data_IF_483228752292
#
_entry.id   IF_483228752292
#
_cell.length_a   1.000
_cell.length_b   1.000
_cell.length_c   1.000
_cell.angle_alpha   90.00
_cell.angle_beta   90.00
_cell.angle_gamma   90.00
#
_symmetry.space_group_name_H-M   'P 1'
#
loop_
_entity.id
_entity.type
_entity.pdbx_description
1 polymer ?
#
# COMPACT_ATOMS: atom_id res chain seq x y z
N UNK A 1 14.94 -12.92 16.96
CA UNK A 1 14.37 -12.85 15.49
C UNK A 1 12.97 -14.06 15.48
N UNK A 2 12.05 -12.71 15.44
CA UNK A 2 10.06 -13.75 15.38
C UNK A 2 11.13 -14.62 13.81
N UNK A 3 10.70 -15.78 14.08
CA UNK A 3 10.72 -16.80 12.75
C UNK A 3 8.88 -16.45 12.31
N UNK A 4 9.13 -15.53 10.90
CA UNK A 4 7.94 -15.67 10.31
C UNK A 4 7.46 -16.79 9.48
N UNK A 5 6.81 -17.43 10.41
CA UNK A 5 6.13 -19.00 9.53
C UNK A 5 5.08 -18.34 8.96
N UNK A 6 4.93 -18.76 7.40
CA UNK A 6 3.70 -18.34 6.41
C UNK A 6 2.30 -18.89 6.61
N UNK A 7 1.29 -17.89 7.29
CA UNK A 7 0.55 -18.39 7.49
C UNK A 7 -0.33 -19.33 6.87
N UNK A 8 -1.36 -20.23 7.73
CA UNK A 8 -1.90 -21.70 7.27
C UNK A 8 -2.84 -21.54 6.15
N UNK A 9 -2.79 -22.49 5.44
CA UNK A 9 -3.60 -22.39 4.32
C UNK A 9 -5.32 -22.08 4.59
N UNK A 10 -5.57 -22.18 6.11
CA UNK A 10 -7.52 -22.49 6.30
C UNK A 10 -6.95 -20.49 6.65
N UNK A 11 -6.15 -19.93 7.41
CA UNK A 11 -6.22 -18.66 7.79
C UNK A 11 -5.92 -17.87 6.10
N UNK A 12 -5.18 -18.53 5.71
CA UNK A 12 -4.86 -17.70 3.57
C UNK A 12 -6.55 -17.81 2.82
N UNK A 13 -7.26 -18.86 3.43
CA UNK A 13 -8.65 -18.65 2.94
C UNK A 13 -9.31 -17.78 3.28
N UNK A 14 -9.30 -17.34 3.97
CA UNK A 14 -10.50 -16.40 5.03
C UNK A 14 -10.21 -14.83 4.04
N UNK A 15 -9.10 -14.39 3.29
CA UNK A 15 -8.65 -13.24 2.99
C UNK A 15 -9.00 -13.48 1.47
N UNK A 16 -10.52 -13.41 0.90
CA UNK A 16 -10.60 -12.78 -0.30
C UNK A 16 -10.83 -11.09 -0.90
N UNK A 17 -10.88 -10.88 -1.52
CA UNK A 17 -10.89 -9.46 -2.48
C UNK A 17 -11.88 -8.58 -1.56
N UNK A 18 -11.40 -7.49 -0.79
CA UNK A 18 -10.11 -6.83 -1.02
C UNK A 18 -8.78 -7.61 -0.85
N UNK A 19 -8.87 -8.21 -0.10
CA UNK A 19 -8.20 -9.29 0.76
C UNK A 19 -7.03 -10.22 0.10
N UNK A 20 -7.49 -9.65 -1.25
CA UNK A 20 -5.98 -10.17 -2.92
C UNK A 20 -4.99 -8.82 -2.58
N UNK A 21 -5.08 -7.53 -1.62
CA UNK A 21 -3.85 -7.01 -2.17
C UNK A 21 -2.91 -7.10 -1.70
N UNK A 22 -2.01 -6.98 -2.82
CA UNK A 22 -0.26 -7.44 -2.20
C UNK A 22 0.16 -6.91 -0.58
N UNK A 23 -0.47 -6.28 -0.23
CA UNK A 23 0.09 -5.90 1.18
C UNK A 23 -0.87 -7.08 1.92
N UNK A 24 -2.17 -7.56 1.80
CA UNK A 24 -2.49 -8.70 2.47
C UNK A 24 -1.42 -10.13 2.11
N UNK A 25 -1.07 -10.15 1.07
CA UNK A 25 -0.21 -11.68 0.38
C UNK A 25 1.24 -10.85 1.24
N UNK A 26 1.45 -10.06 1.57
CA UNK A 26 3.21 -9.67 2.20
C UNK A 26 2.85 -10.41 3.44
N UNK A 27 1.60 -10.39 4.40
CA UNK A 27 1.87 -11.09 5.72
C UNK A 27 1.44 -12.12 5.56
N UNK A 28 1.22 -12.94 4.67
CA UNK A 28 0.26 -13.83 4.50
C UNK A 28 1.92 -14.94 4.52
N UNK A 29 2.47 -14.26 3.12
CA UNK A 29 4.05 -15.04 2.52
C UNK A 29 4.94 -14.69 3.44
N UNK A 30 4.71 -13.64 4.68
CA UNK A 30 6.02 -13.84 6.03
C UNK A 30 6.64 -12.49 5.32
N UNK A 31 6.33 -11.92 4.86
CA UNK A 31 7.66 -11.10 4.01
C UNK A 31 7.12 -9.50 5.00
N UNK A 32 6.32 -8.92 5.83
CA UNK A 32 6.11 -7.80 6.19
C UNK A 32 4.60 -7.81 6.64
N UNK A 33 4.23 -7.18 7.98
CA UNK A 33 3.11 -7.50 8.88
C UNK A 33 3.05 -8.32 9.79
N UNK A 34 1.93 -8.31 10.24
CA UNK A 34 1.59 -9.46 11.60
C UNK A 34 -0.09 -9.77 11.60
N UNK A 35 0.02 -11.10 11.91
CA UNK A 35 -0.98 -12.15 11.72
C UNK A 35 -1.04 -12.28 13.04
N UNK A 36 -3.01 -11.78 13.73
CA UNK A 36 -3.22 -12.22 14.97
C UNK A 36 -4.50 -13.23 14.62
N UNK A 37 -4.78 -13.99 15.16
CA UNK A 37 -5.72 -15.65 14.68
C UNK A 37 -6.56 -15.68 16.29
N UNK A 38 -7.41 -16.26 15.65
CA UNK A 38 -8.31 -16.03 16.89
C UNK A 38 -9.63 -17.26 16.55
N UNK A 39 -10.23 -17.96 17.07
CA UNK A 39 -11.14 -19.16 16.70
C UNK A 39 -10.15 -20.65 16.33
N UNK A 40 -10.94 -21.47 15.79
CA UNK A 40 -11.07 -22.52 15.47
C UNK A 40 -11.49 -23.09 14.12
N UNK A 41 -10.97 -23.01 12.72
CA UNK A 41 -11.55 -23.95 11.79
C UNK A 41 -12.59 -24.76 12.16
N UNK A 42 -12.80 -26.01 12.70
CA UNK A 42 -13.74 -27.14 13.01
C UNK A 42 -14.88 -26.37 13.48
N UNK A 43 -14.79 -25.18 14.20
CA UNK A 43 -16.24 -24.92 14.62
C UNK A 43 -16.64 -23.80 13.56
N UNK A 44 -16.13 -23.24 12.59
CA UNK A 44 -16.24 -21.77 11.56
C UNK A 44 -16.43 -20.54 12.63
N UNK A 45 -15.62 -20.75 13.35
CA UNK A 45 -15.13 -19.52 14.18
C UNK A 45 -13.77 -18.82 13.60
N UNK A 46 -13.16 -19.54 12.99
CA UNK A 46 -12.10 -18.99 12.93
C UNK A 46 -11.93 -17.23 11.68
N UNK A 47 -10.94 -16.20 12.82
CA UNK A 47 -11.05 -15.03 12.66
C UNK A 47 -9.53 -14.87 12.44
N UNK A 48 -8.76 -13.50 11.32
CA UNK A 48 -8.12 -13.00 11.32
C UNK A 48 -8.05 -11.65 11.62
N UNK A 49 -6.79 -11.38 12.30
CA UNK A 49 -6.43 -9.05 11.94
C UNK A 49 -5.15 -9.31 11.55
N UNK A 50 -4.97 -8.83 10.08
CA UNK A 50 -3.74 -8.81 9.14
C UNK A 50 -3.32 -7.35 9.82
N UNK A 51 -2.27 -6.74 10.16
CA UNK A 51 -1.76 -5.22 10.14
C UNK A 51 -0.17 -5.20 9.42
N UNK A 52 -0.17 -4.09 8.34
CA UNK A 52 0.59 -4.19 7.92
C UNK A 52 0.75 -2.54 7.63
N UNK A 53 1.79 -1.90 8.10
CA UNK A 53 1.86 -0.38 8.17
C UNK A 53 0.65 0.32 9.18
N UNK A 54 -0.13 1.12 8.02
CA UNK A 54 -1.39 2.06 8.72
C UNK A 54 -2.91 1.10 8.62
N UNK A 55 -2.34 -0.10 7.75
CA UNK A 55 -3.67 -0.97 7.69
C UNK A 55 -3.91 -2.08 8.70
N UNK A 56 -5.50 -2.23 9.00
CA UNK A 56 -5.62 -3.39 10.12
C UNK A 56 -6.72 -4.09 8.71
N UNK A 57 -6.59 -5.56 8.59
CA UNK A 57 -7.36 -5.89 7.34
C UNK A 57 -8.02 -7.31 8.41
N UNK A 58 -9.47 -7.10 8.61
CA UNK A 58 -9.86 -8.32 9.48
C UNK A 58 -11.14 -9.68 8.37
N UNK A 59 -10.51 -10.80 8.83
CA UNK A 59 -11.14 -11.75 7.97
C UNK A 59 -11.72 -12.68 9.00
N UNK A 60 -12.72 -13.23 8.18
CA UNK A 60 -13.42 -14.95 8.85
C UNK A 60 -14.56 -14.23 9.60
N UNK A 61 -14.79 -15.11 10.63
CA UNK A 61 -16.03 -14.66 11.70
C UNK A 61 -15.94 -13.89 12.73
N UNK A 62 -16.47 -12.49 12.73
CA UNK A 62 -16.12 -11.41 13.32
C UNK A 62 -15.96 -11.85 14.76
N UNK A 63 -14.53 -11.31 15.62
CA UNK A 63 -14.27 -11.17 16.68
C UNK A 63 -13.98 -10.33 17.54
N UNK A 64 -14.62 -9.60 18.86
CA UNK A 64 -14.33 -8.47 19.50
C UNK A 64 -12.89 -8.08 19.87
N UNK A 65 -12.13 -9.24 20.19
CA UNK A 65 -10.95 -9.03 20.69
C UNK A 65 -9.54 -9.01 19.65
N UNK A 66 -10.14 -9.56 18.35
CA UNK A 66 -9.08 -8.43 17.20
C UNK A 66 -9.59 -6.86 17.02
N UNK A 67 -10.82 -7.01 16.97
CA UNK A 67 -11.52 -5.02 17.10
C UNK A 67 -10.98 -4.12 17.49
N UNK A 68 -10.71 -4.68 19.01
CA UNK A 68 -10.08 -4.07 20.38
C UNK A 68 -8.87 -4.07 20.29
N UNK A 69 -7.95 -4.49 19.52
CA UNK A 69 -6.81 -4.70 19.78
C UNK A 69 -6.44 -3.81 18.35
N UNK A 70 -7.05 -3.24 17.09
CA UNK A 70 -6.64 -2.19 16.22
C UNK A 70 -5.67 -0.82 16.73
N UNK A 71 -4.82 -1.14 16.20
CA UNK A 71 -3.95 0.48 16.31
C UNK A 71 -3.80 1.29 15.19
N UNK A 72 -4.35 0.44 14.01
CA UNK A 72 -4.16 0.85 12.54
C UNK A 72 -5.06 2.23 12.17
N UNK A 73 -4.52 2.95 11.57
CA UNK A 73 -5.62 4.21 11.07
C UNK A 73 -6.51 3.87 9.93
N UNK A 74 -5.99 2.79 9.69
CA UNK A 74 -6.95 2.55 8.38
C UNK A 74 -7.64 0.71 8.29
N UNK A 75 -8.63 0.72 8.45
CA UNK A 75 -9.35 -0.62 8.74
C UNK A 75 -10.37 -1.11 7.68
N UNK A 76 -10.10 -2.70 6.77
CA UNK A 76 -10.86 -2.87 6.02
C UNK A 76 -11.90 -4.27 6.42
N UNK A 77 -12.75 -4.40 6.22
CA UNK A 77 -13.42 -5.64 6.41
C UNK A 77 -13.50 -6.50 5.27
N UNK A 78 -12.99 -7.34 5.39
CA UNK A 78 -13.39 -8.48 4.03
C UNK A 78 -14.70 -8.87 3.97
N UNK A 79 -15.11 -9.16 5.16
CA UNK A 79 -16.37 -9.91 4.96
C UNK A 79 -17.55 -8.27 5.70
N UNK A 80 -18.82 -8.24 5.17
CA UNK A 80 -19.59 -7.39 5.76
C UNK A 80 -19.86 -7.46 7.02
N UNK A 81 -19.86 -8.62 7.40
CA UNK A 81 -20.12 -8.94 8.99
C UNK A 81 -19.40 -8.29 10.18
N UNK A 82 -18.34 -8.11 9.64
CA UNK A 82 -17.00 -7.22 10.34
C UNK A 82 -17.81 -5.67 10.86
N UNK A 83 -18.95 -5.33 9.77
CA UNK A 83 -18.91 -3.89 9.90
C UNK A 83 -19.80 -3.17 11.05
N UNK A 84 -20.79 -4.17 11.80
CA UNK A 84 -21.28 -3.31 12.49
C UNK A 84 -20.30 -3.48 14.11
N UNK A 85 -19.64 -4.59 14.26
CA UNK A 85 -18.55 -5.09 15.23
C UNK A 85 -17.76 -3.61 15.07
N UNK A 86 -16.89 -3.27 13.82
CA UNK A 86 -16.43 -2.03 13.61
C UNK A 86 -16.77 -1.05 14.15
N UNK A 87 -18.09 -0.48 13.80
CA UNK A 87 -18.75 0.84 13.98
C UNK A 87 -19.00 1.14 15.46
N UNK A 88 -19.40 -0.73 16.03
CA UNK A 88 -19.92 -0.25 17.80
C UNK A 88 -18.59 -0.18 18.84
N UNK A 89 -17.09 -0.27 18.00
CA UNK A 89 -16.05 -0.66 18.82
C UNK A 89 -14.70 0.65 18.31
N UNK A 90 -15.03 0.62 17.09
CA UNK A 90 -13.87 1.88 16.88
C UNK A 90 -14.68 2.91 16.22
N UNK A 91 -15.11 3.80 17.08
CA UNK A 91 -16.14 4.92 16.61
C UNK A 91 -16.00 6.25 16.17
N UNK A 92 -14.34 6.40 16.36
CA UNK A 92 -13.42 7.34 16.09
C UNK A 92 -13.06 7.16 14.07
N UNK A 93 -13.21 5.98 13.88
CA UNK A 93 -13.23 5.87 12.34
C UNK A 93 -14.38 5.94 11.71
N UNK A 94 -14.08 6.81 10.48
CA UNK A 94 -15.33 7.31 9.34
C UNK A 94 -15.26 6.27 8.31
N UNK A 95 -16.51 5.86 7.78
CA UNK A 95 -16.61 4.83 6.83
C UNK A 95 -16.02 5.52 5.53
N UNK A 96 -15.18 4.88 4.83
CA UNK A 96 -15.10 5.64 3.13
C UNK A 96 -15.11 4.50 2.24
N UNK A 97 -14.43 5.25 0.85
CA UNK A 97 -14.64 3.98 -0.11
C UNK A 97 -13.05 3.93 -0.79
N UNK A 98 -12.82 3.03 -1.12
CA UNK A 98 -11.65 2.42 -1.75
C UNK A 98 -11.75 2.20 -2.95
N UNK A 99 -10.70 2.51 -3.98
CA UNK A 99 -10.48 1.90 -5.30
C UNK A 99 -9.40 1.07 -5.46
N UNK A 100 -9.96 -0.35 -5.93
CA UNK A 100 -8.43 -0.76 -6.43
C UNK A 100 -8.44 -1.11 -7.87
N UNK A 101 -6.72 -1.14 -7.94
CA UNK A 101 -6.99 -0.87 -9.37
C UNK A 101 -6.37 -2.20 -9.81
N UNK A 102 -6.73 -3.07 -11.50
CA UNK A 102 -6.25 -3.48 -11.69
C UNK A 102 -5.99 -3.41 -13.38
N UNK A 103 -4.73 -4.55 -13.39
CA UNK A 103 -4.13 -4.33 -14.43
C UNK A 103 -3.43 -6.05 -15.13
N UNK A 104 -3.44 -6.22 -15.88
CA UNK A 104 -2.92 -7.22 -16.70
C UNK A 104 -1.25 -6.61 -16.61
N UNK A 105 -0.26 -7.14 -17.10
CA UNK A 105 0.96 -6.96 -17.16
C UNK A 105 1.38 -6.53 -18.75
N UNK A 106 0.27 -6.95 -19.33
CA UNK A 106 0.32 -6.53 -20.68
C UNK A 106 -0.49 -5.24 -21.04
N UNK A 107 -0.96 -4.80 -20.13
CA UNK A 107 -1.77 -3.65 -19.92
C UNK A 107 -1.30 -2.29 -19.95
N UNK A 108 0.27 -2.50 -19.71
CA UNK A 108 1.14 -0.92 -19.19
C UNK A 108 1.86 -0.86 -21.02
N UNK A 109 1.49 0.04 -21.43
CA UNK A 109 2.25 0.92 -22.75
C UNK A 109 2.95 1.32 -21.92
N UNK A 110 4.62 0.64 -22.14
CA UNK A 110 5.74 0.98 -21.77
C UNK A 110 6.08 2.18 -22.23
N UNK A 111 6.25 2.49 -23.68
CA UNK A 111 6.06 4.09 -24.08
C UNK A 111 5.63 5.49 -23.62
N UNK A 112 4.32 5.07 -23.45
CA UNK A 112 3.36 6.15 -22.45
C UNK A 112 4.30 6.20 -20.86
N UNK A 113 4.45 5.03 -20.72
CA UNK A 113 4.81 5.37 -18.95
C UNK A 113 6.95 5.95 -19.15
N UNK A 114 7.13 5.69 -20.42
CA UNK A 114 8.82 6.33 -20.38
C UNK A 114 8.25 8.01 -20.51
N UNK A 115 7.52 8.50 -21.18
CA UNK A 115 6.95 9.19 -21.50
C UNK A 115 7.12 10.36 -20.29
N UNK A 116 5.69 9.74 -19.73
CA UNK A 116 5.18 10.43 -18.19
C UNK A 116 6.60 10.33 -17.44
N UNK A 117 7.26 9.10 -17.26
CA UNK A 117 8.86 9.63 -16.36
C UNK A 117 9.46 10.66 -16.90
N UNK A 118 9.60 10.66 -17.92
CA UNK A 118 10.63 11.51 -19.31
C UNK A 118 9.82 13.49 -18.37
N UNK A 119 8.43 13.51 -18.33
CA UNK A 119 7.77 14.62 -18.12
C UNK A 119 8.10 15.16 -16.63
N UNK A 120 8.98 14.70 -16.03
CA UNK A 120 9.55 15.26 -14.60
C UNK A 120 9.83 16.71 -14.73
N UNK A 121 9.43 17.95 -14.40
CA UNK A 121 9.89 19.42 -14.69
C UNK A 121 11.33 19.20 -14.37
N UNK A 122 11.89 20.12 -14.83
CA UNK A 122 13.29 20.34 -15.29
C UNK A 122 13.80 21.03 -13.50
N UNK A 123 13.21 21.92 -12.92
CA UNK A 123 13.23 22.10 -11.47
C UNK A 123 13.43 20.69 -10.55
N UNK A 124 13.10 19.42 -11.08
CA UNK A 124 13.23 18.05 -10.36
C UNK A 124 14.55 17.01 -11.22
N UNK A 125 14.77 15.76 -10.09
CA UNK A 125 15.53 14.96 -10.58
C UNK A 125 14.56 13.64 -10.15
N UNK A 126 14.61 12.99 -11.15
CA UNK A 126 14.39 11.71 -10.15
C UNK A 126 15.60 11.05 -10.23
N UNK A 127 15.27 10.08 -8.88
CA UNK A 127 16.15 9.38 -8.38
C UNK A 127 15.63 7.88 -7.72
N UNK A 128 16.36 6.77 -7.73
CA UNK A 128 16.32 5.56 -6.73
C UNK A 128 16.72 5.77 -5.65
N UNK A 129 15.64 5.80 -4.54
CA UNK A 129 15.39 5.59 -3.19
C UNK A 129 16.55 4.82 -3.17
N UNK A 130 17.68 5.45 -1.68
CA UNK A 130 18.78 4.64 -1.53
C UNK A 130 18.63 4.89 0.12
N UNK A 131 19.42 4.28 0.70
CA UNK A 131 19.25 3.66 2.11
C UNK A 131 19.34 5.73 2.67
N UNK A 132 19.83 6.70 2.29
CA UNK A 132 19.54 7.83 2.88
C UNK A 132 18.39 8.31 2.38
N UNK A 133 18.08 8.33 1.31
CA UNK A 133 16.82 8.67 0.81
C UNK A 133 15.84 8.20 1.50
N UNK A 134 15.48 6.32 2.21
CA UNK A 134 14.60 6.16 2.98
C UNK A 134 14.47 6.78 3.98
N UNK A 135 15.69 6.96 4.62
CA UNK A 135 16.28 7.33 6.36
C UNK A 135 15.11 8.88 6.14
N UNK A 136 15.93 9.68 5.04
CA UNK A 136 14.81 11.17 4.76
C UNK A 136 13.26 11.16 5.06
N UNK A 137 12.83 10.02 4.48
CA UNK A 137 11.68 9.93 4.04
C UNK A 137 11.14 9.52 4.86
N UNK A 138 11.79 8.72 5.92
CA UNK A 138 11.00 8.41 6.89
C UNK A 138 10.99 9.60 8.09
N UNK A 139 11.87 10.21 8.49
CA UNK A 139 11.31 11.19 9.53
C UNK A 139 10.49 12.28 8.69
N UNK A 140 9.73 12.53 7.91
CA UNK A 140 8.70 13.69 7.65
C UNK A 140 7.38 12.77 7.30
N UNK A 141 6.73 13.15 7.82
CA UNK A 141 5.14 13.14 8.30
C UNK A 141 4.37 12.50 6.95
N UNK A 142 4.68 13.35 5.95
CA UNK A 142 3.43 13.33 4.64
C UNK A 142 4.46 12.03 3.85
N UNK A 143 5.94 11.96 4.18
CA UNK A 143 6.65 10.73 2.64
C UNK A 143 7.24 9.57 3.42
N UNK A 144 6.31 9.24 4.99
CA UNK A 144 6.87 8.36 6.21
C UNK A 144 6.02 6.96 5.63
N UNK A 145 5.02 6.77 4.82
CA UNK A 145 4.97 5.61 4.04
C UNK A 145 5.58 5.29 3.02
N UNK A 146 5.92 6.13 2.25
CA UNK A 146 7.28 5.75 1.23
C UNK A 146 7.71 4.25 1.54
N UNK A 147 8.81 4.21 2.75
CA UNK A 147 9.77 3.32 3.26
C UNK A 147 9.68 3.30 4.76
N UNK A 148 8.31 3.30 5.49
CA UNK A 148 8.36 3.34 6.96
C UNK A 148 7.93 2.06 7.22
N UNK A 149 6.99 1.04 6.61
CA UNK A 149 7.05 -0.11 6.84
C UNK A 149 7.74 -1.41 6.70
N UNK A 150 9.02 -0.83 6.12
CA UNK A 150 10.32 -1.50 6.36
C UNK A 150 10.55 -1.53 7.70
N UNK A 151 11.96 -2.93 8.37
CA UNK A 151 12.27 -2.90 9.82
C UNK A 151 12.65 -1.27 9.61
N UNK A 152 13.80 -0.81 8.85
CA UNK A 152 14.56 0.27 8.89
C UNK A 152 14.83 0.70 7.04
N UNK A 153 16.01 1.72 7.39
CA UNK A 153 16.35 2.72 6.20
C UNK A 153 17.10 1.21 5.10
N UNK A 154 17.92 0.31 5.71
CA UNK A 154 18.46 -0.55 5.22
C UNK A 154 17.66 -1.63 4.65
N UNK A 155 16.86 -1.87 5.37
CA UNK A 155 16.07 -3.38 4.84
C UNK A 155 15.40 -3.07 3.90
N UNK A 156 14.57 -1.19 3.66
CA UNK A 156 14.10 -0.93 2.60
C UNK A 156 15.01 -1.03 1.47
N UNK A 157 16.45 -0.34 1.72
CA UNK A 157 16.81 -0.28 0.13
C UNK A 157 17.35 -1.76 -0.01
N UNK A 158 17.41 -2.45 0.95
CA UNK A 158 17.88 -4.37 0.45
C UNK A 158 16.66 -4.75 -0.30
N UNK A 159 15.56 -4.66 0.02
CA UNK A 159 14.45 -5.64 -0.33
C UNK A 159 12.83 -4.62 -0.56
N UNK A 160 13.52 -3.29 -0.46
CA UNK A 160 12.22 -2.43 -1.10
C UNK A 160 12.33 -1.97 -2.98
N UNK A 161 11.85 -1.28 -3.28
CA UNK A 161 12.04 -0.65 -4.79
C UNK A 161 11.53 1.03 -4.54
N UNK A 162 11.97 2.00 -5.09
CA UNK A 162 11.06 3.48 -5.01
C UNK A 162 12.51 4.45 -6.03
N UNK A 163 10.74 5.36 -6.22
CA UNK A 163 12.00 6.71 -6.84
C UNK A 163 10.97 7.55 -6.02
N UNK A 164 12.31 8.93 -5.71
CA UNK A 164 11.52 10.48 -5.61
C UNK A 164 12.19 11.04 -6.58
N UNK A 165 11.40 12.11 -6.33
CA UNK A 165 11.33 13.68 -7.28
C UNK A 165 12.56 14.22 -6.24
N UNK A 166 13.55 14.94 -6.16
CA UNK A 166 14.62 15.70 -5.66
C UNK A 166 13.98 16.91 -6.35
N UNK A 167 13.97 18.06 -5.28
CA UNK A 167 14.10 19.74 -5.77
C UNK A 167 16.04 19.58 -6.24
N UNK A 168 15.91 20.40 -7.44
CA UNK A 168 17.44 20.79 -7.65
C UNK A 168 17.84 21.66 -6.87
N UNK A 169 17.26 22.80 -6.43
CA UNK A 169 17.80 23.59 -5.90
C UNK A 169 17.98 23.64 -4.16
N UNK A 170 17.51 22.28 -3.62
CA UNK A 170 17.67 22.45 -2.15
C UNK A 170 17.89 20.85 -1.99
N UNK A 171 17.97 19.99 -3.24
CA UNK A 171 17.58 18.22 -2.85
C UNK A 171 16.92 17.77 -1.82
N UNK A 172 15.90 18.83 -1.11
CA UNK A 172 14.83 17.68 -0.93
C UNK A 172 13.86 16.68 -1.69
N UNK A 173 13.46 16.13 -0.85
CA UNK A 173 12.50 15.04 -1.69
C UNK A 173 10.81 15.95 -1.66
N UNK A 174 10.59 16.23 -2.66
CA UNK A 174 9.37 16.55 -3.30
C UNK A 174 8.09 15.49 -3.54
N UNK A 175 8.68 14.78 -4.03
CA UNK A 175 7.54 13.55 -4.13
C UNK A 175 8.06 12.03 -3.88
N UNK A 176 7.09 10.95 -4.22
CA UNK A 176 7.78 9.55 -4.31
C UNK A 176 6.96 8.52 -4.63
N UNK A 177 7.11 7.76 -5.74
CA UNK A 177 6.50 6.45 -5.58
C UNK A 177 7.70 5.28 -5.00
N UNK A 178 6.83 4.31 -4.09
CA UNK A 178 7.76 3.19 -3.64
C UNK A 178 6.44 2.19 -3.21
N UNK A 179 7.40 1.00 -2.79
CA UNK A 179 6.76 -0.17 -2.05
C UNK A 179 5.74 0.22 -0.82
N UNK A 180 5.20 0.11 -0.85
CA UNK A 180 4.70 0.38 0.52
C UNK A 180 4.36 -1.11 1.44
N UNK A 181 4.44 -1.84 0.47
CA UNK A 181 4.45 -3.47 0.72
C UNK A 181 5.19 -4.29 -0.47
N UNK A 182 5.82 -5.65 0.34
CA UNK A 182 6.63 -5.83 -1.17
C UNK A 182 5.80 -7.95 -0.31
N UNK A 183 5.93 -8.79 -1.93
CA UNK A 183 5.50 -10.13 -1.77
C UNK A 183 6.24 -11.18 -2.69
N UNK A 184 5.98 -11.99 -2.64
CA UNK A 184 6.42 -12.51 -3.72
C UNK A 184 5.77 -12.38 -5.53
N UNK A 185 6.32 -12.23 -6.23
CA UNK A 185 5.93 -11.43 -7.43
C UNK A 185 5.70 -10.07 -8.05
N UNK A 186 5.81 -9.41 -6.60
CA UNK A 186 5.52 -7.72 -6.77
C UNK A 186 5.15 -7.00 -5.39
N UNK A 187 4.90 -5.88 -5.70
CA UNK A 187 4.66 -4.89 -4.49
C UNK A 187 3.13 -4.15 -4.59
N UNK A 188 2.84 -3.49 -3.51
CA UNK A 188 1.70 -2.45 -3.23
C UNK A 188 2.40 -1.22 -3.43
N UNK A 189 2.18 -0.53 -4.25
CA UNK A 189 2.44 1.22 -4.74
C UNK A 189 2.20 2.08 -3.52
N UNK A 190 2.99 2.96 -2.68
CA UNK A 190 2.54 4.12 -2.17
C UNK A 190 3.03 4.96 -3.04
N UNK A 191 2.23 6.22 -3.38
CA UNK A 191 2.47 7.83 -4.09
C UNK A 191 2.44 8.93 -3.33
N UNK A 192 3.08 9.44 -2.55
CA UNK A 192 3.32 10.90 -1.62
C UNK A 192 3.87 12.01 -2.69
N UNK A 193 2.86 13.37 -2.29
CA UNK A 193 3.55 14.31 -2.42
C UNK A 193 3.33 15.35 -1.63
N UNK A 194 4.40 15.98 -1.39
CA UNK A 194 5.04 17.21 -0.38
C UNK A 194 3.61 18.25 -0.88
N UNK A 195 2.98 19.19 -0.05
CA UNK A 195 2.06 19.97 -0.27
C UNK A 195 2.48 21.33 -1.09
N UNK A 196 3.22 21.68 -0.91
CA UNK A 196 4.13 22.51 -1.97
C UNK A 196 3.96 22.39 -3.30
N UNK A 197 4.25 20.55 -3.68
CA UNK A 197 4.50 20.77 -4.92
C UNK A 197 3.75 19.83 -5.42
N UNK A 198 2.65 19.71 -4.98
CA UNK A 198 1.41 18.93 -5.78
C UNK A 198 0.97 19.33 -6.79
N UNK A 199 0.11 18.56 -7.78
CA UNK A 199 -0.05 19.23 -8.94
C UNK A 199 1.22 19.62 -10.12
N UNK A 200 1.84 19.44 -9.83
CA UNK A 200 3.03 19.61 -10.90
C UNK A 200 3.74 18.38 -11.84
N UNK A 201 3.19 17.59 -11.56
CA UNK A 201 2.88 16.10 -12.57
C UNK A 201 4.02 15.14 -11.69
N UNK A 202 4.54 15.59 -10.66
CA UNK A 202 5.72 14.44 -9.69
C UNK A 202 5.08 13.40 -9.20
N UNK A 203 3.96 13.27 -9.14
CA UNK A 203 3.52 12.00 -8.44
C UNK A 203 3.16 10.86 -10.01
N UNK A 204 2.77 11.54 -11.13
CA UNK A 204 2.63 10.60 -12.85
C UNK A 204 4.13 10.30 -13.01
N UNK A 205 5.16 10.90 -12.92
CA UNK A 205 6.54 10.99 -13.51
C UNK A 205 7.08 9.50 -12.40
N UNK A 206 7.01 10.14 -11.07
CA UNK A 206 7.78 8.54 -9.83
C UNK A 206 6.60 7.68 -10.24
N UNK A 207 5.40 7.30 -10.36
CA UNK A 207 4.95 6.14 -10.64
C UNK A 207 4.87 5.69 -11.77
N UNK A 208 5.03 6.28 -13.25
CA UNK A 208 5.56 6.16 -14.29
C UNK A 208 6.66 5.25 -14.20
N UNK A 209 7.94 5.88 -13.70
CA UNK A 209 9.45 5.61 -13.72
C UNK A 209 9.17 3.78 -12.52
N UNK A 210 8.30 3.88 -11.20
CA UNK A 210 8.32 2.85 -10.70
C UNK A 210 7.81 1.86 -11.22
N UNK A 211 6.91 1.99 -12.05
CA UNK A 211 6.09 0.91 -12.55
C UNK A 211 7.00 0.13 -14.06
N UNK A 212 7.91 1.01 -14.60
CA UNK A 212 8.98 1.02 -15.92
C UNK A 212 9.98 -0.36 -14.92
N UNK A 213 10.39 0.39 -13.87
CA UNK A 213 11.15 -0.63 -12.98
C UNK A 213 10.26 -1.94 -12.34
N UNK A 214 9.37 -2.31 -11.77
CA UNK A 214 8.70 -3.39 -11.77
C UNK A 214 8.76 -4.25 -13.13
N UNK A 215 8.34 -3.84 -13.49
CA UNK A 215 8.23 -4.47 -14.94
C UNK A 215 9.41 -5.06 -15.76
N UNK A 216 10.60 -4.03 -15.65
CA UNK A 216 12.05 -4.60 -16.05
C UNK A 216 12.18 -5.93 -14.53
N UNK A 217 12.24 -5.67 -13.59
CA UNK A 217 12.02 -6.89 -12.37
C UNK A 217 11.16 -8.18 -12.40
N UNK A 218 9.95 -8.42 -13.77
CA UNK A 218 9.17 -9.26 -13.14
C UNK A 218 8.20 -8.80 -12.07
N UNK A 219 7.92 -8.02 -11.65
CA UNK A 219 7.30 -7.50 -10.33
C UNK A 219 6.07 -6.84 -10.70
N UNK A 220 4.81 -7.26 -10.47
CA UNK A 220 3.37 -6.59 -10.36
C UNK A 220 3.49 -5.49 -9.33
N UNK A 221 3.34 -4.25 -10.20
CA UNK A 221 3.15 -3.27 -9.26
C UNK A 221 1.53 -3.05 -8.77
N UNK A 222 1.40 -3.76 -7.84
CA UNK A 222 -0.11 -3.27 -7.56
C UNK A 222 -0.55 -2.11 -7.08
N UNK A 223 -1.70 -1.69 -7.12
CA UNK A 223 -1.90 -0.54 -6.63
C UNK A 223 -3.62 -0.52 -6.37
N UNK A 224 -3.81 -0.13 -4.65
CA UNK A 224 -5.14 0.36 -4.28
C UNK A 224 -5.53 1.93 -3.91
N UNK A 225 -6.19 2.12 -4.69
CA UNK A 225 -6.27 3.99 -4.76
C UNK A 225 -6.98 4.20 -3.31
N UNK A 226 -6.37 5.09 -2.66
CA UNK A 226 -7.25 5.69 -1.71
C UNK A 226 -8.22 6.34 -1.41
N UNK A 227 -8.37 7.12 -2.65
CA UNK A 227 -8.84 8.52 -3.28
C UNK A 227 -9.31 8.60 -4.57
N UNK A 228 -10.34 8.91 -4.74
CA UNK A 228 -10.82 9.17 -6.40
C UNK A 228 -9.41 9.62 -7.68
N UNK A 229 -9.05 10.74 -6.71
CA UNK A 229 -7.85 11.36 -7.64
C UNK A 229 -6.54 10.39 -8.04
N UNK A 230 -6.53 9.51 -6.67
CA UNK A 230 -5.58 8.50 -6.97
C UNK A 230 -5.88 7.42 -7.93
N UNK A 231 -7.11 6.60 -8.24
CA UNK A 231 -7.91 6.40 -8.88
C UNK A 231 -7.32 6.63 -10.49
N UNK A 232 -7.37 8.22 -10.44
CA UNK A 232 -7.26 8.92 -11.65
C UNK A 232 -6.13 8.96 -12.23
N UNK A 233 -4.81 8.43 -11.52
CA UNK A 233 -3.77 8.55 -11.35
C UNK A 233 -3.02 7.63 -11.91
N UNK A 234 -3.64 6.47 -10.89
CA UNK A 234 -3.85 4.86 -11.74
C UNK A 234 -4.20 4.79 -13.07
N UNK A 235 -5.62 5.44 -13.70
CA UNK A 235 -6.06 5.21 -14.62
C UNK A 235 -5.21 5.68 -16.08
N UNK A 236 -4.32 6.99 -15.40
CA UNK A 236 -3.23 7.08 -16.41
C UNK A 236 -2.03 6.20 -17.07
N UNK A 237 -1.87 5.64 -15.97
CA UNK A 237 -0.60 4.67 -15.62
C UNK A 237 -0.69 3.24 -16.65
N UNK A 238 -2.33 3.25 -16.82
CA UNK A 238 -2.69 1.88 -17.66
C UNK A 238 -3.32 0.81 -16.91
N UNK A 239 -3.65 1.36 -15.34
CA UNK A 239 -4.72 0.47 -14.47
C UNK A 239 -5.97 0.83 -14.74
N UNK A 240 -6.89 -0.53 -14.78
CA UNK A 240 -8.55 -0.28 -14.50
C UNK A 240 -9.16 0.26 -12.92
N UNK A 241 -10.43 0.83 -13.08
CA UNK A 241 -10.99 0.66 -11.40
C UNK A 241 -11.78 -1.05 -11.53
N UNK A 242 -11.13 -1.35 -10.90
CA UNK A 242 -12.10 -2.88 -10.23
C UNK A 242 -13.49 -2.57 -9.22
N UNK A 243 -13.70 -3.48 -8.73
CA UNK A 243 -14.98 -2.92 -7.81
C UNK A 243 -15.02 -2.16 -6.54
N UNK A 244 -14.95 -0.87 -5.97
CA UNK A 244 -14.97 0.14 -5.02
C UNK A 244 -15.29 -1.01 -3.47
N UNK A 245 -14.50 -0.98 -3.08
CA UNK A 245 -15.07 -1.28 -1.24
C UNK A 245 -15.15 -0.42 -0.32
N UNK A 246 -15.59 -0.59 1.33
CA UNK A 246 -15.90 -0.14 2.41
C UNK A 246 -14.20 -0.26 2.56
N UNK A 247 -13.94 0.94 3.34
CA UNK A 247 -13.01 0.56 4.54
C UNK A 247 -13.26 2.25 5.48
N UNK A 248 -12.57 1.82 6.34
CA UNK A 248 -12.54 2.90 7.59
C UNK A 248 -11.21 3.68 8.31
N UNK A 249 -11.77 5.13 7.92
CA UNK A 249 -10.12 5.98 8.69
C UNK A 249 -10.36 6.92 9.44
N UNK A 250 -9.45 7.00 10.20
CA UNK A 250 -9.55 7.91 11.96
C UNK A 250 -9.62 9.56 10.76
N UNK A 251 -9.35 9.73 9.95
CA UNK A 251 -9.29 10.97 9.40
C UNK A 251 -9.78 10.82 8.04
N UNK A 252 -11.28 11.71 7.53
CA UNK A 252 -11.52 11.57 5.67
C UNK A 252 -10.12 12.34 5.03
N UNK A 253 -10.22 11.74 3.83
CA UNK A 253 -9.01 12.41 3.42
C UNK A 253 -9.87 13.49 2.53
N UNK A 254 -8.96 14.97 2.27
CA UNK A 254 -9.46 15.58 1.53
C UNK A 254 -10.13 15.42 0.02
#
# INVERSE_FOLDING_TARGET
>A
MPSSTAASAAVKALFHYPGHSFMVRSALEGHMGEIAVRGSSAAATLAARLTVGVFAVLAGAPDVELVNSVTASIVVPVQPDWIPLIEAHLPALKPYTRYPMVATTDSFDVERLQRYAASCPAGYVLVAITEAHAEHARRMDWSSDLCGNFRDAADFAARGIGFVALERATGDIAAGASSFAICDGGIEVEVDTAESHRRRGLALACSARLILECLKRGLYPSWDAHVPHSAHLAEKLGYARGAPYRAYIDELPP
#
